data_IF_884163771693
#
_entry.id   IF_884163771693
#
_cell.length_a   1.000
_cell.length_b   1.000
_cell.length_c   1.000
_cell.angle_alpha   90.00
_cell.angle_beta   90.00
_cell.angle_gamma   90.00
#
_symmetry.space_group_name_H-M   'P 1'
#
loop_
_entity.id
_entity.type
_entity.pdbx_description
1 polymer ?
#
# COMPACT_ATOMS: atom_id res chain seq x y z
N UNK A 1 10.95 -10.17 23.81
CA UNK A 1 11.07 -11.13 22.67
C UNK A 1 10.00 -12.06 22.78
N UNK A 2 9.41 -12.93 23.75
CA UNK A 2 8.64 -13.31 24.07
C UNK A 2 7.30 -13.28 23.57
N UNK A 3 6.76 -12.46 23.71
CA UNK A 3 5.55 -11.53 23.73
C UNK A 3 5.43 -10.84 21.40
N UNK A 4 6.42 -10.89 20.84
CA UNK A 4 6.50 -10.66 19.53
C UNK A 4 6.78 -11.89 18.50
N UNK A 5 7.63 -12.66 19.38
CA UNK A 5 7.40 -14.45 18.28
C UNK A 5 5.67 -14.58 18.75
N UNK A 6 5.66 -14.46 20.05
CA UNK A 6 3.88 -14.97 20.41
C UNK A 6 3.03 -14.33 19.10
N UNK A 7 3.39 -13.13 18.71
CA UNK A 7 2.48 -12.43 18.21
C UNK A 7 2.57 -12.74 16.80
N UNK A 8 3.99 -12.89 15.76
CA UNK A 8 4.04 -13.69 14.77
C UNK A 8 3.54 -14.94 14.49
N UNK A 9 3.62 -15.94 15.80
CA UNK A 9 2.57 -17.24 15.14
C UNK A 9 1.13 -17.06 15.41
N UNK A 10 0.69 -15.68 15.97
CA UNK A 10 -0.65 -16.20 15.76
C UNK A 10 -1.43 -14.91 14.43
N UNK A 11 -0.59 -14.03 14.61
CA UNK A 11 -1.08 -13.41 13.26
C UNK A 11 -0.46 -13.37 11.96
N UNK A 12 0.16 -14.14 11.67
CA UNK A 12 1.11 -14.32 10.29
C UNK A 12 0.39 -15.38 9.76
N UNK A 13 -0.31 -15.44 8.74
CA UNK A 13 -1.47 -15.76 7.97
C UNK A 13 -0.18 -16.99 6.66
N UNK A 14 -0.52 -18.09 6.13
CA UNK A 14 -0.68 -18.14 4.93
C UNK A 14 -1.68 -18.22 4.28
N UNK A 15 -1.71 -17.80 2.69
CA UNK A 15 -2.85 -17.64 1.86
C UNK A 15 -4.38 -18.97 1.63
N UNK A 16 -3.15 -19.84 1.88
CA UNK A 16 -4.08 -21.14 2.26
C UNK A 16 -5.17 -21.63 2.58
N UNK A 17 -4.70 -20.97 4.00
CA UNK A 17 -5.89 -21.29 5.30
C UNK A 17 -6.74 -20.42 4.69
N UNK A 18 -7.24 -19.60 3.55
CA UNK A 18 -8.10 -18.70 3.43
C UNK A 18 -9.10 -19.36 1.65
N UNK A 19 -8.60 -20.34 1.55
CA UNK A 19 -9.08 -20.88 0.19
C UNK A 19 -10.48 -21.02 -0.21
N UNK A 20 -11.24 -21.26 0.97
CA UNK A 20 -12.75 -21.74 1.08
C UNK A 20 -13.37 -20.11 0.58
N UNK A 21 -13.17 -19.67 -0.56
CA UNK A 21 -14.03 -18.27 -0.93
C UNK A 21 -15.17 -18.47 -0.59
N UNK A 22 -16.38 -19.63 -0.24
CA UNK A 22 -17.72 -20.27 -0.50
C UNK A 22 -18.17 -19.56 1.24
N UNK A 23 -17.05 -19.71 2.10
CA UNK A 23 -16.90 -19.76 3.32
C UNK A 23 -16.93 -18.30 3.94
N UNK A 24 -15.82 -17.64 3.08
CA UNK A 24 -15.13 -16.26 3.14
C UNK A 24 -16.66 -15.89 2.79
N UNK A 25 -17.35 -15.49 1.53
CA UNK A 25 -18.23 -14.45 1.18
C UNK A 25 -19.61 -14.98 2.32
N UNK A 26 -19.72 -16.18 2.64
CA UNK A 26 -21.08 -16.86 3.42
C UNK A 26 -20.56 -15.29 5.11
N UNK A 27 -19.35 -15.87 5.31
CA UNK A 27 -19.28 -14.65 6.47
C UNK A 27 -18.96 -13.39 6.38
N UNK A 28 -18.13 -13.05 5.22
CA UNK A 28 -18.36 -11.66 4.84
C UNK A 28 -20.15 -11.02 4.67
N UNK A 29 -21.11 -12.14 4.34
CA UNK A 29 -22.34 -11.50 4.10
C UNK A 29 -23.24 -11.47 5.63
N UNK A 30 -22.69 -12.20 6.52
CA UNK A 30 -23.19 -12.37 7.73
C UNK A 30 -22.90 -11.38 8.50
N UNK A 31 -21.67 -10.86 8.59
CA UNK A 31 -21.09 -9.74 8.64
C UNK A 31 -22.07 -8.11 8.13
N UNK A 32 -22.41 -8.31 7.30
CA UNK A 32 -22.67 -7.39 6.18
C UNK A 32 -21.53 -6.41 6.31
N UNK A 33 -20.41 -6.67 5.52
CA UNK A 33 -19.22 -6.15 5.20
C UNK A 33 -19.01 -5.75 3.51
N UNK A 34 -18.79 -4.76 3.30
CA UNK A 34 -18.62 -4.35 2.02
C UNK A 34 -16.95 -4.37 2.11
N UNK A 35 -16.47 -4.43 0.81
CA UNK A 35 -14.89 -4.29 0.10
C UNK A 35 -14.46 -3.57 -1.14
N UNK A 36 -13.67 -2.84 -1.04
CA UNK A 36 -13.18 -2.40 -2.19
C UNK A 36 -11.65 -2.76 -2.78
N UNK A 37 -11.94 -2.71 -3.93
CA UNK A 37 -10.57 -3.19 -4.31
C UNK A 37 -9.98 -1.77 -5.17
N UNK A 38 -8.86 -1.40 -4.96
CA UNK A 38 -8.11 -0.15 -5.52
C UNK A 38 -6.48 -0.18 -5.90
N UNK A 39 -7.27 -0.50 -7.44
CA UNK A 39 -5.52 -0.19 -8.03
C UNK A 39 -4.74 0.78 -8.45
N UNK A 40 -4.23 1.53 -8.01
CA UNK A 40 -3.44 2.74 -8.45
C UNK A 40 -2.63 2.37 -9.59
N UNK A 41 -2.66 3.03 -10.24
CA UNK A 41 -1.86 3.23 -11.63
C UNK A 41 -1.15 4.72 -12.05
N UNK A 42 -0.25 4.16 -13.13
CA UNK A 42 0.65 4.96 -13.86
C UNK A 42 1.63 4.00 -14.61
N UNK A 43 1.33 4.54 -15.86
CA UNK A 43 1.90 3.57 -17.31
C UNK A 43 1.95 1.86 -17.07
N UNK A 44 0.61 1.46 -16.63
CA UNK A 44 0.56 -0.30 -16.59
C UNK A 44 -0.47 -1.02 -17.67
N UNK A 45 -0.61 -0.41 -18.72
CA UNK A 45 -1.08 -0.76 -19.69
C UNK A 45 -0.88 -2.81 -19.98
N UNK A 46 0.04 -3.11 -19.41
CA UNK A 46 0.31 -4.14 -20.08
C UNK A 46 -0.06 -5.02 -19.05
N UNK A 47 0.33 -5.05 -17.64
CA UNK A 47 -0.40 -5.88 -17.16
C UNK A 47 -1.81 -5.58 -15.82
N UNK A 48 -2.82 -4.07 -16.48
CA UNK A 48 -3.65 -4.05 -15.81
C UNK A 48 -5.02 -4.94 -16.35
N UNK A 49 -4.95 -4.89 -17.94
CA UNK A 49 -6.09 -5.75 -17.97
C UNK A 49 -6.42 -7.67 -17.46
N UNK A 50 -5.07 -7.84 -17.41
CA UNK A 50 -4.52 -9.50 -17.00
C UNK A 50 -5.27 -9.04 -15.77
N UNK A 51 -4.78 -8.28 -14.87
CA UNK A 51 -5.18 -8.17 -13.45
C UNK A 51 -6.88 -8.12 -13.15
N UNK A 52 -7.63 -6.84 -13.71
CA UNK A 52 -9.24 -7.01 -13.74
C UNK A 52 -9.69 -7.90 -14.44
N UNK A 53 -9.39 -8.97 -14.87
CA UNK A 53 -9.99 -9.68 -15.84
C UNK A 53 -10.00 -11.24 -14.79
N UNK A 54 -8.66 -11.09 -13.50
CA UNK A 54 -8.52 -11.90 -12.67
C UNK A 54 -9.78 -11.82 -11.47
N UNK A 55 -9.71 -10.56 -11.32
CA UNK A 55 -10.25 -10.07 -9.83
C UNK A 55 -11.56 -10.64 -9.99
N UNK A 56 -12.19 -9.69 -11.17
CA UNK A 56 -13.78 -9.86 -11.60
C UNK A 56 -14.22 -10.88 -11.94
N UNK A 57 -13.77 -12.09 -12.94
CA UNK A 57 -14.42 -13.45 -12.50
C UNK A 57 -13.98 -14.26 -11.71
N UNK A 58 -12.92 -14.35 -10.64
CA UNK A 58 -13.03 -14.88 -9.76
C UNK A 58 -13.69 -14.43 -8.32
N UNK A 59 -13.59 -13.04 -8.42
CA UNK A 59 -13.83 -12.03 -6.82
C UNK A 59 -15.39 -11.55 -7.07
N UNK A 60 -15.51 -11.23 -8.52
CA UNK A 60 -16.71 -10.82 -7.95
C UNK A 60 -18.19 -11.44 -8.68
N UNK A 61 -17.26 -12.21 -9.60
CA UNK A 61 -18.52 -13.08 -10.78
C UNK A 61 -18.93 -14.57 -10.22
N UNK A 62 -17.81 -15.45 -9.30
CA UNK A 62 -17.76 -16.70 -9.43
C UNK A 62 -17.94 -16.72 -7.93
N UNK A 63 -17.52 -15.40 -7.09
CA UNK A 63 -17.64 -15.73 -5.43
C UNK A 63 -17.42 -13.95 -5.54
N UNK A 64 -18.62 -13.40 -5.17
CA UNK A 64 -18.84 -12.14 -4.63
C UNK A 64 -17.76 -11.62 -3.67
N UNK A 65 -16.61 -11.76 -3.24
CA UNK A 65 -15.95 -11.07 -2.27
C UNK A 65 -15.83 -10.14 -2.49
N UNK A 66 -15.22 -9.21 -3.42
CA UNK A 66 -15.57 -7.66 -3.83
C UNK A 66 -16.67 -7.05 -4.69
N UNK A 67 -17.05 -5.96 -3.89
CA UNK A 67 -18.46 -5.16 -4.40
C UNK A 67 -18.06 -4.15 -4.98
N UNK A 68 -16.87 -3.92 -5.52
CA UNK A 68 -15.98 -3.03 -6.19
C UNK A 68 -14.75 -3.01 -6.89
N UNK A 69 -14.42 -2.52 -7.98
CA UNK A 69 -13.28 -2.32 -8.23
C UNK A 69 -12.56 -1.15 -8.90
N UNK A 70 -11.88 -0.33 -8.35
CA UNK A 70 -11.78 0.84 -9.14
C UNK A 70 -10.12 1.24 -9.18
N UNK A 71 -9.83 2.03 -10.55
CA UNK A 71 -8.27 2.17 -11.09
C UNK A 71 -8.50 3.83 -10.62
N UNK A 72 -7.24 3.85 -9.85
CA UNK A 72 -7.03 5.48 -9.65
C UNK A 72 -5.87 5.97 -9.96
N UNK A 73 -5.74 6.26 -11.32
CA UNK A 73 -4.80 6.55 -12.18
C UNK A 73 -4.27 8.04 -11.87
N UNK A 74 -2.31 8.10 -11.91
CA UNK A 74 -1.68 9.27 -11.73
C UNK A 74 -1.87 10.67 -12.63
N UNK A 75 -2.11 10.15 -14.01
CA UNK A 75 -2.22 10.53 -15.59
C UNK A 75 -1.04 9.69 -16.39
N UNK A 76 -1.86 8.35 -16.73
CA UNK A 76 -0.41 7.74 -17.70
C UNK A 76 -0.73 8.61 -18.88
N UNK A 77 0.11 8.18 -19.43
CA UNK A 77 0.32 8.72 -21.31
C UNK A 77 0.28 7.44 -22.06
N UNK A 78 -0.02 6.38 -21.30
CA UNK A 78 0.02 4.67 -22.21
C UNK A 78 -1.35 4.31 -22.35
N UNK A 79 -2.28 3.51 -22.35
CA UNK A 79 -3.70 3.06 -22.59
C UNK A 79 -3.88 2.35 -21.43
N UNK A 80 -3.60 2.62 -20.40
CA UNK A 80 -3.47 2.14 -18.71
C UNK A 80 -5.39 2.42 -18.73
N UNK A 81 -5.71 3.86 -18.65
CA UNK A 81 -6.97 3.59 -18.10
C UNK A 81 -8.28 3.10 -19.52
N UNK A 82 -7.91 3.43 -21.01
CA UNK A 82 -8.62 2.97 -21.68
C UNK A 82 -8.62 1.49 -21.79
N UNK A 83 -7.50 0.35 -21.31
CA UNK A 83 -7.48 -1.15 -21.18
C UNK A 83 -8.60 -1.22 -19.90
N UNK A 84 -8.52 -0.72 -18.54
CA UNK A 84 -9.30 -0.55 -17.71
C UNK A 84 -10.47 -0.78 -17.44
N UNK A 85 -11.02 0.73 -18.66
CA UNK A 85 -12.19 0.64 -18.73
C UNK A 85 -13.08 -0.71 -19.56
N UNK A 86 -11.98 -1.51 -20.30
CA UNK A 86 -12.47 -1.95 -21.65
C UNK A 86 -12.50 -3.84 -20.78
N UNK A 87 -12.08 -3.55 -19.36
CA UNK A 87 -12.30 -4.91 -18.71
C UNK A 87 -13.39 -4.32 -17.56
N UNK A 88 -13.97 -3.63 -17.25
CA UNK A 88 -15.17 -2.63 -16.81
C UNK A 88 -14.80 -2.28 -15.22
N UNK A 89 -13.48 -1.88 -15.02
CA UNK A 89 -13.05 -1.55 -13.71
C UNK A 89 -13.91 0.38 -13.74
N UNK A 90 -14.02 0.89 -12.96
CA UNK A 90 -14.35 2.17 -12.92
C UNK A 90 -13.06 2.99 -12.63
N UNK A 91 -12.98 3.72 -13.34
CA UNK A 91 -11.72 4.20 -13.38
C UNK A 91 -11.69 6.13 -13.31
N UNK A 92 -10.13 6.52 -12.17
CA UNK A 92 -10.75 7.64 -12.35
C UNK A 92 -9.26 8.55 -12.42
N UNK A 93 -9.47 9.58 -13.14
CA UNK A 93 -7.47 10.38 -12.63
C UNK A 93 -7.93 11.03 -11.80
N UNK A 94 -6.57 10.51 -10.95
CA UNK A 94 -6.53 11.13 -9.34
C UNK A 94 -6.54 12.93 -9.77
N UNK A 95 -5.93 13.66 -10.59
CA UNK A 95 -6.28 15.06 -10.47
C UNK A 95 -7.42 15.67 -10.69
N UNK A 96 -8.73 14.72 -10.92
CA UNK A 96 -9.94 15.08 -10.78
C UNK A 96 -10.98 14.86 -9.97
N UNK A 97 -10.11 14.17 -9.05
CA UNK A 97 -10.94 13.87 -7.19
C UNK A 97 -10.45 15.14 -6.28
N UNK A 98 -11.60 15.72 -5.71
CA UNK A 98 -11.12 17.00 -4.58
C UNK A 98 -10.18 17.88 -5.56
N UNK A 99 -10.43 18.67 -6.70
CA UNK A 99 -9.21 19.52 -7.59
C UNK A 99 -8.93 20.65 -6.33
N UNK A 100 -10.37 20.87 -5.68
CA UNK A 100 -9.87 22.31 -5.33
C UNK A 100 -8.83 22.04 -4.19
N UNK A 101 -8.63 21.03 -3.78
CA UNK A 101 -7.51 20.40 -2.63
C UNK A 101 -5.58 20.95 -3.34
N UNK A 102 -5.90 20.76 -4.53
CA UNK A 102 -4.71 20.96 -5.62
C UNK A 102 -4.10 19.87 -6.16
N UNK A 103 -3.23 19.47 -7.09
CA UNK A 103 -2.92 18.80 -7.49
C UNK A 103 -1.66 18.28 -7.02
N UNK A 104 -1.48 17.17 -6.59
CA UNK A 104 -0.14 15.78 -6.29
C UNK A 104 0.26 15.34 -6.79
N UNK A 105 1.33 14.53 -7.07
CA UNK A 105 1.37 13.70 -7.64
C UNK A 105 2.33 12.13 -6.97
N UNK A 106 1.85 11.13 -6.79
CA UNK A 106 2.55 10.11 -5.68
C UNK A 106 1.86 9.09 -6.00
N UNK A 107 2.04 7.79 -5.10
CA UNK A 107 1.79 6.79 -4.98
C UNK A 107 0.46 7.00 -4.15
N UNK A 108 1.11 7.32 -2.51
CA UNK A 108 -0.14 7.64 -1.50
C UNK A 108 -1.16 8.55 -2.00
N UNK A 109 -1.35 9.84 -2.66
CA UNK A 109 -2.02 10.63 -3.28
C UNK A 109 -3.67 9.70 -3.80
N UNK A 110 -3.24 8.83 -4.75
CA UNK A 110 -3.64 7.63 -5.47
C UNK A 110 -4.54 7.16 -4.39
N UNK A 111 -3.72 6.51 -3.00
CA UNK A 111 -4.49 5.64 -1.99
C UNK A 111 -5.09 6.78 -1.42
N UNK A 112 -4.87 7.90 -1.05
CA UNK A 112 -5.79 8.49 -0.29
C UNK A 112 -6.86 9.12 -0.90
N UNK A 113 -6.64 9.68 -2.12
CA UNK A 113 -7.88 9.76 -3.35
C UNK A 113 -8.92 8.69 -3.76
N UNK A 114 -8.47 7.28 -3.43
CA UNK A 114 -9.21 5.90 -3.52
C UNK A 114 -10.39 6.30 -2.33
N UNK A 115 -10.15 6.57 -0.49
CA UNK A 115 -10.85 6.52 0.07
C UNK A 115 -11.98 7.51 -0.19
N UNK A 116 -12.28 8.45 -0.64
CA UNK A 116 -13.21 9.53 -1.14
C UNK A 116 -13.95 8.38 -2.41
N UNK A 117 -13.44 8.02 -3.36
CA UNK A 117 -14.08 7.24 -4.43
C UNK A 117 -15.09 6.12 -3.78
N UNK A 118 -13.90 5.37 -3.08
CA UNK A 118 -14.51 4.33 -2.69
C UNK A 118 -15.60 4.04 -1.67
N UNK A 119 -16.62 2.88 -1.62
CA UNK A 119 -17.63 2.60 -0.69
C UNK A 119 -17.51 1.58 0.78
N UNK A 120 -16.54 0.69 0.00
CA UNK A 120 -16.25 -0.52 1.33
C UNK A 120 -15.81 -0.10 2.57
N UNK A 121 -16.56 -1.03 3.35
CA UNK A 121 -16.34 -1.14 4.84
C UNK A 121 -14.29 -1.70 4.91
N UNK A 122 -13.93 -2.43 4.12
CA UNK A 122 -12.27 -2.83 3.77
C UNK A 122 -11.95 -2.04 2.69
N UNK A 123 -10.71 -1.47 2.40
CA UNK A 123 -10.19 -1.17 1.33
C UNK A 123 -8.90 -1.94 1.26
N UNK A 124 -9.14 -2.62 0.00
CA UNK A 124 -7.90 -3.42 -0.47
C UNK A 124 -6.73 -2.63 -1.32
N UNK A 125 -5.71 -2.43 -1.43
CA UNK A 125 -4.64 -1.78 -2.30
C UNK A 125 -3.96 -2.84 -3.04
N UNK A 126 -3.80 -3.11 -4.59
CA UNK A 126 -2.87 -3.99 -5.16
C UNK A 126 -2.35 -3.41 -6.00
N UNK A 127 -0.72 -3.03 -6.07
CA UNK A 127 0.28 -3.10 -7.63
C UNK A 127 -0.36 -2.94 -8.38
N UNK A 128 -0.66 -2.21 -9.30
CA UNK A 128 -1.22 -3.08 -10.81
C UNK A 128 -0.05 -3.28 -12.30
N UNK A 129 1.00 -3.43 -11.08
CA UNK A 129 2.53 -4.01 -12.25
C UNK A 129 2.58 -5.22 -12.23
N UNK A 130 1.96 -6.35 -11.29
CA UNK A 130 1.96 -7.66 -10.52
C UNK A 130 1.95 -8.61 -11.66
N UNK A 131 2.94 -8.79 -12.77
CA UNK A 131 2.94 -10.09 -13.92
C UNK A 131 2.48 -11.17 -13.68
N UNK A 132 2.24 -12.07 -12.49
CA UNK A 132 1.92 -13.36 -11.18
C UNK A 132 0.07 -13.12 -11.15
N UNK A 133 -0.43 -12.38 -11.28
CA UNK A 133 -1.42 -11.64 -10.72
C UNK A 133 -2.81 -12.97 -10.39
N UNK A 134 -2.87 -13.17 -9.39
CA UNK A 134 -3.55 -14.27 -8.95
C UNK A 134 -4.88 -13.97 -7.53
N UNK A 135 -6.25 -14.04 -7.07
CA UNK A 135 -6.81 -13.84 -6.74
C UNK A 135 -6.83 -13.92 -5.24
N UNK A 136 -5.48 -14.19 -4.82
CA UNK A 136 -4.64 -14.45 -3.31
C UNK A 136 -4.51 -13.36 -2.94
N UNK A 137 -4.12 -12.51 -3.50
CA UNK A 137 -3.55 -10.83 -3.28
C UNK A 137 -4.52 -10.02 -2.80
N UNK A 138 -5.62 -10.72 -3.12
CA UNK A 138 -7.05 -9.96 -2.51
C UNK A 138 -7.74 -10.63 -1.06
N UNK A 139 -7.70 -11.74 -1.51
CA UNK A 139 -8.85 -13.25 -0.24
C UNK A 139 -7.41 -13.40 1.02
N UNK A 140 -6.50 -13.29 0.69
CA UNK A 140 -5.13 -13.32 1.64
C UNK A 140 -5.56 -12.33 2.78
N UNK A 141 -5.49 -11.21 2.03
CA UNK A 141 -5.64 -9.92 2.69
C UNK A 141 -7.04 -9.12 3.43
N UNK A 142 -8.17 -9.46 2.87
CA UNK A 142 -9.17 -9.42 3.53
C UNK A 142 -9.86 -10.20 4.50
N UNK A 143 -9.49 -11.69 4.34
CA UNK A 143 -10.11 -13.06 5.39
C UNK A 143 -9.66 -12.62 6.41
N UNK A 144 -8.62 -12.25 7.27
CA UNK A 144 -7.92 -11.72 8.45
C UNK A 144 -8.95 -10.60 8.58
N UNK A 145 -9.45 -9.85 8.04
CA UNK A 145 -10.13 -8.80 8.42
C UNK A 145 -11.87 -9.07 8.54
N UNK A 146 -12.52 -9.99 7.53
CA UNK A 146 -13.62 -10.98 7.80
C UNK A 146 -13.87 -11.45 8.83
N UNK A 147 -12.65 -12.05 9.66
CA UNK A 147 -12.76 -13.26 10.50
C UNK A 147 -12.50 -12.99 12.08
N UNK A 148 -11.56 -11.92 11.82
CA UNK A 148 -11.08 -10.99 13.58
C UNK A 148 -11.29 -9.55 13.61
N UNK A 149 -12.24 -9.22 14.15
CA UNK A 149 -12.93 -7.68 14.33
C UNK A 149 -11.59 -7.21 15.14
N UNK A 150 -10.69 -7.41 15.69
CA UNK A 150 -9.41 -6.96 16.15
C UNK A 150 -8.41 -6.38 14.98
N UNK A 151 -8.15 -6.95 13.77
CA UNK A 151 -7.37 -6.95 13.20
C UNK A 151 -8.23 -5.27 12.07
N UNK A 152 -7.18 -4.72 12.18
CA UNK A 152 -7.26 -3.22 11.37
C UNK A 152 -7.03 -3.07 10.44
N UNK A 153 -5.66 -3.92 10.13
CA UNK A 153 -4.62 -4.01 8.85
C UNK A 153 -4.06 -5.06 8.80
N UNK A 154 -3.62 -5.45 7.59
CA UNK A 154 -3.35 -6.82 7.00
C UNK A 154 -2.16 -6.33 6.03
N UNK A 155 -0.84 -6.96 6.34
CA UNK A 155 0.29 -6.49 5.20
C UNK A 155 0.76 -7.77 4.41
N UNK A 156 0.43 -7.68 3.11
CA UNK A 156 1.27 -8.90 2.45
C UNK A 156 2.50 -9.08 3.01
N UNK A 157 3.11 -10.27 2.39
CA UNK A 157 4.44 -10.76 2.05
C UNK A 157 4.31 -11.57 1.27
N UNK A 158 6.04 -11.77 0.77
CA UNK A 158 5.79 -12.82 -0.39
C UNK A 158 7.30 -13.05 -0.70
N UNK A 159 8.21 -13.84 -1.05
CA UNK A 159 8.89 -13.74 -2.17
C UNK A 159 9.02 -13.02 -3.38
N UNK A 160 10.31 -11.88 -3.39
CA UNK A 160 10.77 -11.50 -4.60
C UNK A 160 11.83 -12.12 -4.98
N UNK A 161 11.67 -12.95 -6.19
CA UNK A 161 12.90 -13.12 -7.03
C UNK A 161 13.17 -11.94 -8.20
N UNK A 162 14.42 -11.76 -7.96
CA UNK A 162 15.81 -10.84 -8.60
C UNK A 162 15.44 -11.48 -9.47
N UNK A 163 15.19 -10.54 -11.10
CA UNK A 163 15.70 -11.32 -12.49
C UNK A 163 16.79 -9.90 -12.66
N UNK A 164 18.11 -10.59 -12.59
CA UNK A 164 19.33 -10.45 -12.97
C UNK A 164 19.47 -11.16 -14.37
N UNK A 165 19.54 -9.69 -15.79
CA UNK A 165 19.87 -10.32 -17.05
C UNK A 165 20.37 -12.00 -17.26
N UNK A 166 19.25 -12.74 -17.37
CA UNK A 166 19.56 -14.13 -17.66
C UNK A 166 19.43 -15.16 -16.35
N UNK A 167 19.79 -14.66 -15.18
CA UNK A 167 19.63 -15.47 -13.91
C UNK A 167 18.78 -15.14 -12.91
N UNK A 168 17.87 -15.98 -12.51
CA UNK A 168 16.57 -15.80 -11.33
C UNK A 168 17.44 -16.14 -10.26
N UNK A 169 17.76 -14.81 -9.17
CA UNK A 169 18.35 -15.13 -7.68
C UNK A 169 16.84 -15.91 -7.09
N UNK A 170 16.63 -16.17 -5.94
CA UNK A 170 15.88 -16.56 -5.45
C UNK A 170 15.27 -15.75 -4.31
N UNK A 171 16.53 -15.02 -4.16
CA UNK A 171 15.71 -13.79 -2.77
C UNK A 171 16.94 -12.70 -3.51
N UNK A 172 16.13 -11.00 -3.12
CA UNK A 172 16.95 -10.07 -3.38
C UNK A 172 16.21 -8.54 -3.56
N UNK A 173 14.70 -9.35 -3.60
CA UNK A 173 14.30 -8.25 -3.49
C UNK A 173 13.76 -7.49 -1.78
N UNK A 174 13.45 -6.05 -2.03
CA UNK A 174 13.22 -5.19 -0.67
C UNK A 174 14.77 -4.70 0.07
N UNK A 175 15.41 -4.64 -1.12
CA UNK A 175 16.25 -3.71 -0.41
C UNK A 175 16.10 -2.53 0.55
N UNK A 176 15.32 -1.23 -0.17
CA UNK A 176 15.16 -0.42 0.77
C UNK A 176 14.25 -0.91 2.51
N UNK A 177 13.55 -2.28 2.54
CA UNK A 177 13.52 -2.57 3.69
C UNK A 177 14.35 -3.52 4.54
N UNK A 178 15.50 -3.67 4.34
CA UNK A 178 16.18 -4.30 5.01
C UNK A 178 17.43 -3.17 5.39
N UNK A 179 17.45 -2.30 4.46
CA UNK A 179 18.73 -1.02 4.50
C UNK A 179 18.32 0.08 5.26
N UNK A 180 16.85 0.03 5.14
CA UNK A 180 16.69 1.58 5.42
C UNK A 180 15.63 1.44 6.91
N UNK A 181 14.21 0.73 6.46
CA UNK A 181 13.34 0.83 7.08
C UNK A 181 13.20 -0.38 8.41
N UNK A 182 13.79 -1.40 8.37
CA UNK A 182 14.08 -2.38 8.97
C UNK A 182 15.36 -1.92 10.58
N UNK A 183 16.23 -1.21 10.09
CA UNK A 183 17.23 -0.48 10.89
C UNK A 183 15.98 0.66 11.68
N UNK A 184 15.18 1.39 10.87
CA UNK A 184 14.41 2.30 11.67
C UNK A 184 13.85 1.99 12.65
N UNK A 185 12.71 0.90 12.27
CA UNK A 185 12.14 0.35 13.39
C UNK A 185 12.98 -0.04 14.40
N UNK A 186 13.96 -0.79 14.03
CA UNK A 186 14.53 -1.46 15.38
C UNK A 186 15.00 -0.83 16.24
N UNK A 187 15.39 0.46 15.71
CA UNK A 187 15.55 1.57 16.98
C UNK A 187 14.74 2.92 17.38
N UNK A 188 13.73 2.55 17.11
CA UNK A 188 12.16 3.26 17.29
C UNK A 188 11.11 3.08 17.65
N UNK A 189 10.86 1.94 16.64
CA UNK A 189 9.61 0.76 17.21
C UNK A 189 9.93 -0.36 17.12
N UNK A 190 10.46 -1.25 17.79
CA UNK A 190 10.95 -2.17 17.92
C UNK A 190 9.93 -3.57 17.31
N UNK A 191 9.20 -3.23 17.92
CA UNK A 191 7.56 -4.24 17.72
C UNK A 191 7.41 -4.52 16.46
N UNK A 192 7.48 -3.28 15.35
CA UNK A 192 7.12 -3.18 13.90
C UNK A 192 8.04 -3.85 13.45
N UNK A 193 9.07 -4.27 13.86
CA UNK A 193 10.16 -5.48 12.67
C UNK A 193 9.64 -6.73 12.78
N UNK A 194 8.16 -7.35 13.62
CA UNK A 194 7.57 -8.18 13.10
C UNK A 194 6.93 -8.18 12.37
N UNK A 195 7.09 -6.91 11.41
CA UNK A 195 6.32 -7.04 9.73
C UNK A 195 7.15 -6.86 9.17
N UNK A 196 7.04 -8.62 8.31
CA UNK A 196 7.91 -9.18 7.38
C UNK A 196 8.50 -8.01 6.19
N UNK A 197 6.97 -7.85 5.33
CA UNK A 197 7.68 -6.84 4.64
C UNK A 197 7.14 -5.37 4.69
N UNK A 198 7.20 -4.62 5.28
CA UNK A 198 6.65 -3.27 5.92
C UNK A 198 6.50 -2.58 4.10
N UNK A 199 6.93 -2.54 3.69
CA UNK A 199 7.11 -2.16 2.30
C UNK A 199 6.66 -2.31 1.05
N UNK A 200 5.59 -3.68 1.43
CA UNK A 200 4.86 -4.53 0.38
C UNK A 200 3.44 -3.31 0.12
N UNK A 201 3.12 -3.33 -1.35
CA UNK A 201 2.42 -2.05 -2.02
C UNK A 201 0.83 -2.85 -1.37
N UNK A 202 0.86 -4.05 -1.19
CA UNK A 202 -0.50 -4.59 -0.83
C UNK A 202 -1.01 -5.07 0.39
N UNK A 203 -2.07 -4.58 0.45
CA UNK A 203 -2.38 -4.26 1.80
C UNK A 203 -4.14 -4.29 1.88
N UNK A 204 -4.93 -4.85 2.74
CA UNK A 204 -6.36 -4.37 3.47
C UNK A 204 -6.04 -3.89 5.06
N UNK A 205 -7.38 -2.85 5.02
CA UNK A 205 -7.40 -1.87 5.71
C UNK A 205 -8.75 -1.59 6.16
N UNK A 206 -9.23 -1.51 7.43
CA UNK A 206 -10.59 -0.49 7.57
C UNK A 206 -10.81 0.37 7.24
N UNK A 207 -11.96 0.97 6.39
CA UNK A 207 -12.28 2.02 6.12
C UNK A 207 -11.90 3.38 7.68
N UNK A 208 -12.30 3.19 8.30
CA UNK A 208 -12.58 4.08 9.58
C UNK A 208 -11.06 3.82 9.99
N UNK A 209 -9.92 3.64 10.19
CA UNK A 209 -8.86 3.32 10.15
C UNK A 209 -7.67 4.87 9.02
N UNK A 210 -8.29 3.87 7.46
CA UNK A 210 -7.70 5.16 7.04
C UNK A 210 -8.89 6.33 7.05
N UNK A 211 -9.46 6.75 7.34
CA UNK A 211 -10.68 8.00 7.16
C UNK A 211 -10.04 8.83 8.55
N UNK A 212 -8.86 7.72 9.47
CA UNK A 212 -8.44 9.03 10.84
C UNK A 212 -6.96 8.77 10.92
N UNK A 213 -6.09 8.65 9.77
CA UNK A 213 -4.68 8.77 9.34
C UNK A 213 -4.03 9.60 8.22
N UNK A 214 -2.96 10.59 8.61
CA UNK A 214 -2.67 11.44 7.11
C UNK A 214 -1.57 10.42 5.88
N UNK A 215 -1.80 10.39 5.22
CA UNK A 215 -1.54 9.56 4.00
C UNK A 215 -0.17 10.75 3.50
N UNK A 216 1.21 10.55 3.44
CA UNK A 216 2.38 11.03 3.00
C UNK A 216 1.89 10.84 1.43
N UNK A 217 1.87 11.95 0.32
CA UNK A 217 1.89 11.81 -1.10
C UNK A 217 2.31 10.91 -1.85
N UNK A 218 3.80 10.90 -1.47
CA UNK A 218 4.65 9.66 -2.03
C UNK A 218 4.80 8.13 -1.34
N UNK A 219 5.93 7.47 -1.38
CA UNK A 219 6.27 6.51 -1.07
C UNK A 219 6.53 5.97 0.37
N UNK A 220 6.41 7.11 1.21
CA UNK A 220 6.59 7.45 3.07
C UNK A 220 5.04 6.82 3.08
N UNK A 221 3.84 5.99 2.48
CA UNK A 221 2.54 6.17 3.15
C UNK A 221 2.32 4.63 3.61
N UNK A 222 3.33 3.64 3.32
CA UNK A 222 3.17 2.27 3.82
C UNK A 222 4.10 2.52 5.29
N UNK A 223 5.29 3.28 5.50
CA UNK A 223 6.23 3.64 6.77
C UNK A 223 4.96 4.06 7.17
N UNK A 224 4.60 4.97 7.48
CA UNK A 224 3.76 6.36 7.76
C UNK A 224 2.21 5.47 8.81
N UNK A 225 1.61 4.85 7.61
CA UNK A 225 0.35 3.87 7.98
C UNK A 225 0.85 2.68 9.00
N UNK A 226 2.07 2.23 9.14
CA UNK A 226 2.67 1.33 10.07
C UNK A 226 2.31 1.95 10.90
N UNK A 227 3.28 2.95 11.31
CA UNK A 227 3.53 3.96 12.46
C UNK A 227 2.23 4.39 13.45
N UNK A 228 1.38 4.78 12.54
CA UNK A 228 0.17 5.70 12.81
C UNK A 228 -0.69 4.94 13.07
N UNK A 229 -0.83 3.51 12.69
CA UNK A 229 -1.83 2.69 12.93
C UNK A 229 -1.41 1.79 14.41
N UNK A 230 0.07 1.66 14.76
CA UNK A 230 0.80 1.30 15.48
C UNK A 230 0.73 2.18 16.92
N UNK A 231 1.04 3.24 17.02
CA UNK A 231 0.82 4.22 17.60
C UNK A 231 -0.78 4.27 18.31
N UNK A 232 -1.85 4.23 17.62
CA UNK A 232 -3.51 4.27 17.75
C UNK A 232 -3.44 2.85 18.70
N UNK A 233 -3.71 1.56 18.00
CA UNK A 233 -3.85 0.77 18.23
C UNK A 233 -2.63 -0.72 18.63
N UNK A 234 -2.06 -0.29 18.88
CA UNK A 234 -0.54 -1.36 18.96
C UNK A 234 -0.47 -2.30 17.64
N UNK A 235 0.38 -3.01 18.36
CA UNK A 235 0.54 -4.11 17.51
C UNK A 235 -0.61 -5.45 17.11
N UNK A 236 -1.02 -5.43 18.00
CA UNK A 236 -2.75 -6.31 17.99
C UNK A 236 -3.74 -6.02 16.69
N UNK A 237 -3.21 -4.59 16.32
CA UNK A 237 -4.39 -4.46 15.55
C UNK A 237 -3.66 -5.39 13.89
N UNK A 238 -2.44 -5.28 13.65
CA UNK A 238 -2.00 -5.89 12.53
C UNK A 238 -2.16 -7.51 12.51
N UNK A 239 -2.04 -8.03 11.42
CA UNK A 239 -1.64 -9.41 10.90
C UNK A 239 -0.93 -9.28 9.60
N UNK A 240 -0.19 -10.23 8.90
CA UNK A 240 0.10 -10.21 8.07
C UNK A 240 0.19 -11.56 7.14
N UNK A 241 -0.09 -11.56 5.79
CA UNK A 241 -0.11 -13.28 4.73
C UNK A 241 0.81 -13.08 3.77
N UNK A 242 1.03 -14.45 3.91
CA UNK A 242 2.56 -15.00 2.78
C UNK A 242 1.53 -15.21 1.38
N UNK A 243 1.61 -14.52 0.49
CA UNK A 243 1.28 -14.76 -0.58
C UNK A 243 1.76 -15.31 -1.58
N UNK A 244 3.04 -16.21 -1.13
CA UNK A 244 3.94 -16.76 -1.91
C UNK A 244 5.05 -16.28 -2.62
N UNK A 245 4.68 -15.77 -3.94
CA UNK A 245 5.71 -15.34 -5.09
C UNK A 245 4.65 -14.12 -6.03
N UNK A 246 5.54 -12.58 -5.51
CA UNK A 246 5.31 -11.70 -6.35
C UNK A 246 6.37 -11.27 -7.47
N UNK A 247 5.67 -11.11 -9.10
CA UNK A 247 7.03 -11.14 -10.21
C UNK A 247 6.28 -9.39 -10.53
N UNK A 248 7.59 -8.84 -10.28
CA UNK A 248 7.69 -7.28 -11.05
C UNK A 248 8.96 -7.58 -11.45
N UNK A 249 8.74 -6.10 -12.29
CA UNK A 249 10.07 -5.41 -12.79
C UNK A 249 10.63 -4.34 -11.57
N UNK A 250 11.90 -4.96 -11.69
CA UNK A 250 13.01 -4.06 -10.58
C UNK A 250 13.45 -2.75 -10.99
N UNK A 251 13.48 -2.06 -10.20
CA UNK A 251 14.02 -0.71 -10.33
C UNK A 251 15.44 -0.49 -10.08
N UNK A 252 15.77 0.31 -10.61
CA UNK A 252 17.47 0.44 -10.06
C UNK A 252 17.94 1.44 -9.20
N UNK A 253 19.28 0.76 -8.56
CA UNK A 253 19.57 1.28 -6.98
C UNK A 253 19.31 2.84 -7.01
N UNK A 254 19.38 3.70 -8.02
CA UNK A 254 18.91 5.31 -7.75
C UNK A 254 17.64 5.31 -7.78
N UNK A 255 16.60 5.05 -8.07
CA UNK A 255 15.13 5.03 -8.31
C UNK A 255 14.57 4.60 -6.60
N UNK A 256 15.36 3.72 -6.25
CA UNK A 256 15.43 3.00 -4.56
C UNK A 256 15.70 4.14 -3.67
N UNK A 257 16.77 4.60 -4.09
CA UNK A 257 17.45 5.82 -3.26
C UNK A 257 16.56 7.41 -3.39
N UNK A 258 15.81 7.45 -4.39
CA UNK A 258 14.67 8.45 -4.42
C UNK A 258 13.84 7.99 -3.76
N UNK A 259 13.69 6.42 -3.31
CA UNK A 259 12.07 6.27 -2.87
C UNK A 259 12.36 6.51 -1.40
N UNK A 260 13.68 5.75 -0.86
CA UNK A 260 14.15 5.44 0.59
C UNK A 260 14.19 6.96 0.68
N UNK A 261 14.37 8.20 0.12
CA UNK A 261 14.72 9.55 0.66
C UNK A 261 12.91 9.99 1.28
N UNK A 262 12.11 9.35 0.26
CA UNK A 262 10.86 10.01 0.64
C UNK A 262 10.46 9.69 2.25
N UNK A 263 10.58 8.04 2.39
CA UNK A 263 10.71 7.37 3.19
C UNK A 263 11.00 8.10 4.57
N UNK A 264 12.25 8.61 4.26
CA UNK A 264 13.11 8.74 5.71
C UNK A 264 12.15 10.27 5.81
N UNK A 265 12.17 11.25 5.08
CA UNK A 265 11.60 12.06 5.35
C UNK A 265 10.14 12.19 6.11
N UNK A 266 9.28 10.88 5.91
CA UNK A 266 7.99 10.98 6.39
C UNK A 266 8.12 10.19 7.83
N UNK A 267 9.20 8.89 7.81
CA UNK A 267 9.73 8.68 9.09
C UNK A 267 10.29 9.74 10.59
N UNK A 268 11.23 10.34 9.95
CA UNK A 268 11.63 11.39 11.06
C UNK A 268 10.67 12.63 11.07
N UNK A 269 9.51 12.81 10.47
CA UNK A 269 8.40 13.82 10.52
C UNK A 269 7.34 12.80 12.14
N UNK A 270 7.11 11.50 11.78
CA UNK A 270 6.48 11.07 12.80
C UNK A 270 7.13 10.74 14.13
N UNK A 271 8.46 10.43 13.88
CA UNK A 271 9.27 10.27 15.26
C UNK A 271 9.83 11.58 15.72
N UNK A 272 9.60 12.50 14.99
CA UNK A 272 9.60 14.26 15.18
C UNK A 272 8.01 14.12 16.60
N UNK A 273 7.03 14.22 15.70
CA UNK A 273 5.45 14.51 16.47
C UNK A 273 5.21 13.13 17.23
N UNK A 274 5.88 12.31 17.70
CA UNK A 274 6.09 11.19 18.88
C UNK A 274 7.29 12.00 20.25
N UNK A 275 7.49 13.45 19.57
CA UNK A 275 8.62 13.71 20.73
C UNK A 275 9.74 12.51 21.28
N UNK A 276 9.77 11.98 19.99
CA UNK A 276 11.41 10.71 20.42
C UNK A 276 12.68 11.21 19.21
N UNK A 277 12.75 12.29 18.69
CA UNK A 277 13.72 13.08 17.87
C UNK A 277 13.53 14.34 18.06
N UNK A 278 14.41 15.34 17.77
CA UNK A 278 14.56 16.61 17.70
C UNK A 278 15.36 16.89 16.43
N UNK A 279 14.60 16.68 15.28
CA UNK A 279 15.11 17.21 13.99
C UNK A 279 14.00 18.38 13.56
N UNK A 280 14.79 19.71 13.81
CA UNK A 280 13.95 21.14 13.12
C UNK A 280 13.38 21.18 11.97
N UNK A 281 14.71 20.57 11.64
CA UNK A 281 14.95 21.29 9.39
C UNK A 281 15.75 19.90 9.00
N UNK A 282 15.43 19.74 7.86
CA UNK A 282 16.15 18.72 7.03
C UNK A 282 16.27 19.34 5.52
N UNK A 283 17.24 18.89 5.02
CA UNK A 283 17.42 18.66 3.54
C UNK A 283 16.24 17.92 2.92
N UNK A 284 15.20 18.51 1.85
CA UNK A 284 14.79 18.12 0.31
C UNK A 284 15.64 17.74 -0.42
N UNK A 285 17.09 18.07 -0.84
CA UNK A 285 17.66 17.81 -1.94
C UNK A 285 18.42 16.54 -1.68
N UNK A 286 17.96 15.46 -2.53
CA UNK A 286 19.06 14.12 -2.37
C UNK A 286 20.08 14.66 -4.17
N UNK A 287 21.28 14.34 -3.46
CA UNK A 287 22.21 14.23 -4.23
C UNK A 287 22.75 12.83 -4.53
N UNK A 288 22.27 12.68 -6.15
CA UNK A 288 22.91 11.54 -6.77
C UNK A 288 24.57 11.90 -8.17
N UNK A 289 24.86 10.33 -7.70
CA UNK A 289 26.09 10.51 -9.24
C UNK A 289 25.60 9.61 -10.05
N UNK A 290 25.73 9.81 -11.37
CA UNK A 290 25.42 9.38 -12.39
C UNK A 290 26.77 8.84 -13.03
N UNK A 291 27.32 7.54 -13.56
CA UNK A 291 28.56 7.26 -14.28
C UNK A 291 28.54 7.43 -15.58
N UNK A 292 28.60 8.42 -16.49
CA UNK A 292 28.98 8.70 -17.84
C UNK A 292 30.62 8.86 -17.99
N UNK A 293 30.54 7.33 -18.95
CA UNK A 293 31.97 7.23 -19.51
C UNK A 293 32.99 7.41 -18.82
N UNK A 294 33.90 8.03 -19.00
CA UNK A 294 34.93 8.50 -17.93
C UNK A 294 34.73 9.49 -16.58
N UNK A 295 33.56 9.94 -16.25
CA UNK A 295 33.39 10.97 -15.58
C UNK A 295 32.11 10.39 -14.89
N UNK A 296 31.79 11.04 -13.46
CA UNK A 296 30.74 11.18 -12.55
C UNK A 296 29.77 12.40 -13.05
N UNK A 297 28.65 12.51 -13.51
CA UNK A 297 27.60 13.61 -13.46
C UNK A 297 27.01 13.83 -12.22
N UNK A 298 27.06 15.33 -11.80
CA UNK A 298 26.46 15.19 -10.03
C UNK A 298 24.64 15.43 -10.75
N UNK A 299 23.97 14.63 -10.27
CA UNK A 299 22.34 14.93 -10.11
C UNK A 299 21.88 15.46 -9.10
N UNK A 300 20.97 16.31 -9.05
CA UNK A 300 20.05 16.80 -8.06
C UNK A 300 18.94 17.09 -8.20
N UNK A 301 18.13 16.36 -7.21
CA UNK A 301 16.34 15.56 -7.08
C UNK A 301 15.85 16.90 -5.89
N UNK A 302 14.97 17.60 -6.52
CA UNK A 302 14.48 17.41 -4.82
C UNK A 302 13.20 16.98 -4.65
N UNK A 303 13.01 16.46 -3.59
CA UNK A 303 12.13 15.13 -3.01
C UNK A 303 11.27 15.68 -1.50
N UNK A 304 10.22 16.38 -2.15
CA UNK A 304 9.23 17.05 -0.60
C UNK A 304 8.14 15.49 -0.53
N UNK A 305 8.12 15.36 0.74
CA UNK A 305 7.21 14.62 1.01
C UNK A 305 6.50 15.19 1.88
N UNK A 306 4.79 15.66 1.23
CA UNK A 306 3.20 16.48 1.81
C UNK A 306 2.71 15.66 1.64
N UNK A 307 1.92 15.88 2.96
CA UNK A 307 0.79 15.11 3.65
C UNK A 307 -0.51 15.48 3.28
N UNK A 308 -1.38 14.88 2.99
CA UNK A 308 -2.72 15.09 2.99
C UNK A 308 -3.48 14.55 4.56
N UNK A 309 -3.95 15.71 4.76
CA UNK A 309 -4.59 15.17 5.93
C UNK A 309 -5.51 14.05 6.13
N UNK A 310 -6.20 13.71 7.35
CA UNK A 310 -7.36 12.53 7.83
C UNK A 310 -8.49 13.22 7.13
N UNK A 311 -8.88 11.61 6.25
CA UNK A 311 -9.97 12.26 5.26
C UNK A 311 -11.49 12.38 6.35
N UNK A 312 -11.16 11.93 7.14
CA UNK A 312 -12.62 12.79 8.33
C UNK A 312 -12.50 14.14 8.14
N UNK A 313 -11.66 14.85 8.21
CA UNK A 313 -11.28 16.15 8.04
C UNK A 313 -11.68 17.00 6.76
N UNK A 314 -11.82 16.64 5.79
CA UNK A 314 -12.05 16.80 4.98
C UNK A 314 -13.78 16.68 4.63
N UNK A 315 -13.95 18.17 4.92
CA UNK A 315 -15.75 18.31 4.39
C UNK A 315 -16.85 18.00 3.75
N UNK A 316 -16.49 18.01 2.18
CA UNK A 316 -16.78 16.93 1.20
C UNK A 316 -16.75 15.78 1.73
N UNK A 317 -15.89 15.20 2.21
CA UNK A 317 -15.96 13.79 2.44
C UNK A 317 -17.11 13.24 3.99
N UNK A 318 -17.02 14.16 4.55
CA UNK A 318 -18.23 14.14 5.46
C UNK A 318 -19.32 14.78 4.97
N UNK A 319 -19.50 15.30 4.10
CA UNK A 319 -21.31 15.41 3.63
C UNK A 319 -21.33 14.03 3.23
N UNK A 320 -20.44 13.78 2.30
CA UNK A 320 -20.68 12.90 1.09
C UNK A 320 -21.10 11.08 2.05
N UNK A 321 -20.35 11.15 3.47
CA UNK A 321 -20.89 9.74 3.91
C UNK A 321 -21.39 10.39 4.98
N UNK A 322 -21.89 11.02 5.56
CA UNK A 322 -22.46 11.84 6.27
C UNK A 322 -21.85 11.27 8.17
N UNK A 323 -21.01 11.55 7.77
CA UNK A 323 -19.77 11.68 9.05
C UNK A 323 -19.40 12.54 9.96
N UNK A 324 -19.34 12.42 11.14
CA UNK A 324 -19.03 13.57 12.20
C UNK A 324 -17.50 13.70 12.56
N UNK A 325 -16.68 14.97 12.89
CA UNK A 325 -15.45 14.33 13.66
C UNK A 325 -15.96 14.21 14.77
N UNK A 326 -14.62 12.78 15.17
CA UNK A 326 -14.33 12.58 16.65
C UNK A 326 -14.08 13.66 17.41
#
# INVERSE_FOLDING_TARGET
>A
MKNLQNWIDNNTYHHSKFQDLKSLVAEKQEKNLTISLCLPTLNEEKTIGKELIIFRSELMERYPLIDEIAVIDSGSEDNTLEVARSFGADTYLSSEILPELGKKMGKGENLWKAIYQLNGDIIVYVDADISNIHPRFVYGLVAPLIKRSEVQYVKAFYDRPLALSGSLRASGGGRVTEILVRPLFSLFFPELTAIIQPLSGEYAVRREVLENIAFPIGYGVETSHLIDVYTKFGLGAFAQTDLDKRVHENKPTQDLGKMAFGILQTFLKRVKALDMFDATHYETTLRQFQAQNDHYEQKLIEIIEEERPPMIEIEAYREKFKKQMI
#
